data_IF_069719215283
#
_entry.id   IF_069719215283
#
_cell.length_a   1.000
_cell.length_b   1.000
_cell.length_c   1.000
_cell.angle_alpha   90.00
_cell.angle_beta   90.00
_cell.angle_gamma   90.00
#
_symmetry.space_group_name_H-M   'P 1'
#
loop_
_entity.id
_entity.type
_entity.pdbx_description
1 polymer ?
#
# COMPACT_ATOMS: atom_id res chain seq x y z
N UNK A 1 38.87 39.46 -29.78
CA UNK A 1 39.26 38.81 -29.43
C UNK A 1 39.26 37.97 -27.80
N UNK A 2 38.17 37.04 -27.56
CA UNK A 2 37.84 37.10 -26.60
C UNK A 2 39.14 35.64 -25.81
N UNK A 3 39.67 35.97 -24.55
CA UNK A 3 40.65 34.50 -24.12
C UNK A 3 39.62 33.58 -22.85
N UNK A 4 38.33 34.02 -23.18
CA UNK A 4 37.49 32.58 -22.11
C UNK A 4 37.13 31.10 -22.76
N UNK A 5 37.66 30.48 -23.34
CA UNK A 5 37.10 29.28 -23.88
C UNK A 5 37.80 28.54 -23.03
N UNK A 6 39.00 28.63 -22.76
CA UNK A 6 40.02 27.34 -22.28
C UNK A 6 39.74 27.42 -20.92
N UNK A 7 39.46 28.12 -19.93
CA UNK A 7 38.80 27.81 -18.69
C UNK A 7 37.30 26.63 -18.84
N UNK A 8 36.70 27.06 -19.44
CA UNK A 8 35.81 25.81 -19.19
C UNK A 8 35.63 24.68 -20.03
N UNK A 9 36.78 24.29 -20.29
CA UNK A 9 37.44 23.02 -20.61
C UNK A 9 38.45 22.53 -19.43
N UNK A 10 38.94 22.90 -18.35
CA UNK A 10 40.06 22.49 -17.68
C UNK A 10 38.66 22.34 -16.72
N UNK A 11 37.57 23.28 -16.28
CA UNK A 11 36.97 22.81 -15.60
C UNK A 11 35.89 21.21 -15.54
N UNK A 12 35.42 21.24 -16.94
CA UNK A 12 34.19 20.02 -17.07
C UNK A 12 35.19 18.73 -17.08
N UNK A 13 36.65 18.66 -17.26
CA UNK A 13 37.13 17.69 -17.54
C UNK A 13 37.76 17.60 -15.43
N UNK A 14 37.70 18.56 -15.00
CA UNK A 14 37.90 18.10 -13.78
C UNK A 14 36.61 17.72 -12.74
N UNK A 15 35.51 18.14 -13.30
CA UNK A 15 34.11 17.65 -13.04
C UNK A 15 33.95 16.10 -13.12
N UNK A 16 34.54 15.61 -14.70
CA UNK A 16 34.10 14.89 -14.86
C UNK A 16 35.09 13.38 -14.04
N UNK A 17 36.18 14.05 -13.68
CA UNK A 17 37.05 12.58 -13.16
C UNK A 17 36.70 12.84 -11.56
N UNK A 18 36.15 13.23 -11.14
CA UNK A 18 35.64 13.36 -9.33
C UNK A 18 33.94 12.86 -9.81
N UNK A 19 33.82 12.55 -10.84
CA UNK A 19 32.36 11.72 -10.66
C UNK A 19 32.10 9.98 -11.09
N UNK A 20 33.66 9.70 -11.39
CA UNK A 20 33.72 8.15 -11.52
C UNK A 20 34.30 7.28 -9.87
N UNK A 21 34.25 8.44 -9.39
CA UNK A 21 34.48 7.28 -7.90
C UNK A 21 32.82 7.29 -6.73
N UNK A 22 32.30 7.50 -7.10
CA UNK A 22 30.77 7.13 -6.08
C UNK A 22 29.82 5.99 -6.59
N UNK A 23 30.27 4.76 -5.80
CA UNK A 23 29.49 3.61 -6.03
C UNK A 23 28.37 4.05 -5.44
N UNK A 24 27.30 4.10 -6.46
CA UNK A 24 25.57 3.84 -6.52
C UNK A 24 25.38 2.50 -5.68
N UNK A 25 25.47 2.54 -4.50
CA UNK A 25 24.27 1.34 -3.91
C UNK A 25 23.33 0.85 -4.62
N UNK A 26 22.40 0.37 -4.74
CA UNK A 26 21.02 0.00 -5.26
C UNK A 26 20.53 -0.76 -3.91
N UNK A 27 20.31 0.00 -2.94
CA UNK A 27 19.70 -0.72 -1.74
C UNK A 27 18.12 -0.67 -1.71
N UNK A 28 17.32 -0.31 -2.87
CA UNK A 28 16.09 -0.66 -2.76
C UNK A 28 15.97 -1.91 -3.13
N UNK A 29 16.43 -2.68 -4.15
CA UNK A 29 16.86 -4.18 -4.74
C UNK A 29 16.34 -5.21 -3.39
N UNK A 30 17.41 -4.88 -2.56
CA UNK A 30 17.42 -5.82 -1.33
C UNK A 30 16.18 -5.79 -0.37
N UNK A 31 15.52 -4.64 0.05
CA UNK A 31 14.40 -4.39 0.97
C UNK A 31 12.98 -4.85 0.04
N UNK A 32 12.66 -4.41 -1.35
CA UNK A 32 11.74 -5.58 -1.97
C UNK A 32 12.02 -7.21 -2.63
N UNK A 33 12.81 -8.01 -2.21
CA UNK A 33 13.53 -9.04 -2.78
C UNK A 33 13.25 -9.74 -0.77
N UNK A 34 13.22 -8.74 0.27
CA UNK A 34 12.91 -9.07 1.89
C UNK A 34 11.65 -9.20 1.89
N UNK A 35 11.18 -7.94 1.29
CA UNK A 35 9.59 -8.24 1.52
C UNK A 35 8.74 -8.90 0.81
N UNK A 36 9.37 -9.61 -0.27
CA UNK A 36 8.69 -10.08 -1.32
C UNK A 36 8.31 -11.72 -0.43
N UNK A 37 9.96 -12.44 -0.23
CA UNK A 37 9.60 -13.33 0.93
C UNK A 37 9.06 -13.71 1.91
N UNK A 38 9.12 -12.13 2.43
CA UNK A 38 7.72 -11.98 3.81
C UNK A 38 6.73 -12.68 3.23
N UNK A 39 6.13 -11.92 2.44
CA UNK A 39 5.29 -11.60 1.72
C UNK A 39 4.25 -13.44 1.54
N UNK A 40 5.47 -13.72 1.11
CA UNK A 40 4.67 -15.15 0.41
C UNK A 40 4.85 -15.92 1.85
N UNK A 41 6.07 -15.83 2.64
CA UNK A 41 5.68 -17.10 4.29
C UNK A 41 4.39 -16.35 4.67
N UNK A 42 4.09 -15.46 4.57
CA UNK A 42 2.62 -14.73 5.53
C UNK A 42 1.79 -15.73 4.60
N UNK A 43 1.49 -15.12 3.35
CA UNK A 43 0.20 -15.77 2.39
C UNK A 43 0.05 -17.73 2.89
N UNK A 44 1.38 -17.81 3.00
CA UNK A 44 1.37 -19.26 3.29
C UNK A 44 0.52 -19.84 4.39
N UNK A 45 1.29 -19.32 5.59
CA UNK A 45 0.71 -18.96 6.95
C UNK A 45 -0.77 -18.72 7.10
N UNK A 46 -1.37 -17.97 6.23
CA UNK A 46 -2.88 -17.42 6.09
C UNK A 46 -3.63 -18.84 5.54
N UNK A 47 -2.97 -18.87 4.36
CA UNK A 47 -3.37 -20.37 3.45
C UNK A 47 -4.00 -21.48 4.95
N UNK A 48 -3.07 -21.52 5.47
CA UNK A 48 -2.89 -22.60 6.53
C UNK A 48 -3.74 -22.33 7.42
N UNK A 49 -3.98 -21.53 7.98
CA UNK A 49 -5.51 -20.82 8.74
C UNK A 49 -6.92 -20.48 8.32
N UNK A 50 -6.44 -20.87 7.17
CA UNK A 50 -7.94 -20.55 6.59
C UNK A 50 -8.45 -18.99 6.19
N UNK A 51 -7.37 -17.86 6.43
CA UNK A 51 -7.86 -16.35 6.66
C UNK A 51 -8.12 -16.21 5.13
N UNK A 52 -8.56 -15.23 4.95
CA UNK A 52 -8.91 -14.88 3.33
C UNK A 52 -7.68 -13.55 3.51
N UNK A 53 -7.09 -12.66 3.14
CA UNK A 53 -6.11 -11.08 3.66
C UNK A 53 -6.62 -10.56 1.82
N UNK A 54 -7.25 -9.29 2.45
CA UNK A 54 -7.78 -8.47 1.06
C UNK A 54 -6.93 -7.03 1.11
N UNK A 55 -5.84 -6.76 0.33
CA UNK A 55 -5.63 -5.06 0.52
C UNK A 55 -6.39 -4.34 -0.34
N UNK A 56 -6.71 -3.47 0.71
CA UNK A 56 -7.63 -2.31 -0.16
C UNK A 56 -7.38 -0.98 -0.76
N UNK A 57 -7.11 -0.50 -2.01
CA UNK A 57 -6.05 0.53 -2.21
C UNK A 57 -6.51 1.35 -2.96
N UNK A 58 -6.30 2.67 -2.57
CA UNK A 58 -6.92 4.15 -3.38
C UNK A 58 -6.14 5.11 -3.32
N UNK A 59 -6.83 6.29 -3.68
CA UNK A 59 -6.62 7.76 -3.06
C UNK A 59 -6.89 8.63 -1.99
N UNK A 60 -6.49 8.67 -1.61
CA UNK A 60 -7.49 9.96 -0.25
C UNK A 60 -8.50 10.23 -0.73
N UNK A 61 -9.90 9.77 -0.33
CA UNK A 61 -10.78 10.77 -0.42
C UNK A 61 -11.58 10.01 -1.46
N UNK A 62 -11.06 8.95 -2.17
CA UNK A 62 -11.57 8.17 -3.37
C UNK A 62 -13.27 6.97 -2.66
N UNK A 63 -13.54 7.19 -1.25
CA UNK A 63 -14.49 6.53 -0.71
C UNK A 63 -14.55 5.11 -0.30
N UNK A 64 -12.82 4.72 0.21
CA UNK A 64 -12.69 3.32 1.05
C UNK A 64 -13.61 2.91 1.92
N UNK A 65 -13.84 3.89 3.17
CA UNK A 65 -14.16 3.34 4.01
C UNK A 65 -15.90 3.20 4.57
N UNK A 66 -16.56 4.25 3.26
CA UNK A 66 -17.86 3.99 3.15
C UNK A 66 -17.80 2.89 1.88
N UNK A 67 -17.19 1.80 1.42
CA UNK A 67 -17.61 1.52 0.60
C UNK A 67 -17.14 -0.11 1.26
N UNK A 68 -16.18 0.08 2.25
CA UNK A 68 -15.74 -1.28 2.86
C UNK A 68 -17.40 -1.25 4.37
N UNK A 69 -17.72 0.15 4.72
CA UNK A 69 -18.99 -0.23 5.73
C UNK A 69 -19.58 -0.82 5.32
N UNK A 70 -20.21 -0.74 4.01
CA UNK A 70 -21.16 -1.46 2.79
C UNK A 70 -21.20 -2.81 2.74
N UNK A 71 -19.88 -2.66 2.55
CA UNK A 71 -19.48 -4.21 1.90
C UNK A 71 -19.36 -5.06 3.48
N UNK A 72 -18.88 -4.76 4.21
CA UNK A 72 -19.20 -5.12 5.93
C UNK A 72 -20.37 -6.13 6.33
N UNK A 73 -21.09 -4.55 6.18
CA UNK A 73 -22.71 -4.87 6.51
C UNK A 73 -23.42 -6.17 5.68
N UNK A 74 -22.83 -6.21 4.41
CA UNK A 74 -23.78 -7.46 3.77
C UNK A 74 -23.24 -8.79 3.76
N UNK A 75 -21.65 -8.71 4.53
CA UNK A 75 -21.63 -10.38 4.65
C UNK A 75 -21.12 -10.34 5.67
N UNK A 76 -20.63 -9.39 6.83
CA UNK A 76 -20.69 -10.12 8.83
C UNK A 76 -21.24 -11.02 8.68
N UNK A 77 -22.65 -11.15 8.87
CA UNK A 77 -23.79 -12.24 9.20
C UNK A 77 -23.39 -13.55 8.52
N UNK A 78 -22.56 -13.45 7.58
CA UNK A 78 -22.33 -14.52 6.86
C UNK A 78 -20.65 -15.35 7.10
N UNK A 79 -19.62 -14.78 7.51
CA UNK A 79 -18.37 -14.82 7.64
C UNK A 79 -17.76 -13.64 8.64
N UNK A 80 -16.49 -14.24 9.61
CA UNK A 80 -16.30 -13.31 10.35
C UNK A 80 -15.28 -12.46 9.61
N UNK A 81 -15.66 -11.25 10.05
CA UNK A 81 -14.41 -10.12 9.62
C UNK A 81 -14.06 -9.42 10.26
N UNK A 82 -12.38 -8.68 9.80
CA UNK A 82 -12.14 -7.51 10.74
C UNK A 82 -11.33 -6.99 9.69
N UNK A 83 -11.18 -5.86 10.22
CA UNK A 83 -10.76 -4.88 9.54
C UNK A 83 -9.44 -4.08 10.39
N UNK A 84 -7.89 -3.96 9.21
CA UNK A 84 -7.01 -3.07 9.81
C UNK A 84 -7.10 -1.89 9.18
N UNK A 85 -6.99 -1.18 9.72
CA UNK A 85 -6.85 0.47 8.93
C UNK A 85 -5.69 0.72 9.26
N UNK A 86 -5.09 1.24 8.16
CA UNK A 86 -3.94 1.98 8.27
C UNK A 86 -3.45 3.33 7.71
N UNK A 87 -3.15 4.51 8.87
CA UNK A 87 -3.09 5.59 8.31
C UNK A 87 -2.27 6.36 9.05
N UNK A 88 -1.51 7.77 8.88
CA UNK A 88 -0.24 8.11 9.25
C UNK A 88 -0.15 8.11 10.81
N UNK A 89 -1.37 8.80 11.17
CA UNK A 89 -2.00 9.55 12.40
C UNK A 89 -3.31 9.39 12.81
N UNK A 90 -3.94 9.02 11.91
CA UNK A 90 -5.61 9.30 12.37
C UNK A 90 -6.06 7.72 12.66
N UNK A 91 -7.10 7.52 13.91
CA UNK A 91 -7.69 6.46 14.03
C UNK A 91 -9.48 6.53 13.75
N UNK A 92 -10.17 7.84 12.46
CA UNK A 92 -11.13 7.89 13.02
C UNK A 92 -11.72 6.97 11.50
N UNK A 93 -11.33 6.27 10.29
CA UNK A 93 -11.98 5.69 10.09
C UNK A 93 -11.94 4.40 10.52
N UNK A 94 -10.98 3.47 11.27
CA UNK A 94 -10.90 2.52 12.37
C UNK A 94 -12.46 2.94 13.37
N UNK A 95 -12.20 3.72 13.73
CA UNK A 95 -13.54 3.92 14.48
C UNK A 95 -15.20 4.15 13.81
N UNK A 96 -14.71 4.68 12.97
CA UNK A 96 -16.27 4.63 11.79
C UNK A 96 -16.54 3.12 11.47
N UNK A 97 -15.72 2.54 11.08
CA UNK A 97 -15.81 1.24 10.86
C UNK A 97 -16.59 0.36 11.59
N UNK A 98 -16.28 0.58 12.90
CA UNK A 98 -16.22 -0.28 14.64
C UNK A 98 -17.68 -0.04 14.59
N UNK A 99 -18.22 1.46 14.48
CA UNK A 99 -19.49 1.78 14.92
C UNK A 99 -20.51 1.77 14.07
N UNK A 100 -20.31 1.75 12.42
CA UNK A 100 -21.24 1.56 11.33
C UNK A 100 -21.51 -0.14 11.41
N UNK A 101 -20.23 -0.74 11.67
CA UNK A 101 -20.66 -2.00 11.38
C UNK A 101 -20.65 -3.39 13.12
N UNK A 102 -19.96 -3.21 13.68
CA UNK A 102 -20.04 -3.76 15.25
C UNK A 102 -18.78 -4.88 15.08
N UNK A 103 -17.95 -4.81 13.89
CA UNK A 103 -17.04 -6.07 13.77
C UNK A 103 -15.88 -5.23 14.65
N UNK A 104 -14.67 -6.47 14.71
CA UNK A 104 -13.66 -5.97 15.24
C UNK A 104 -12.49 -5.22 14.02
N UNK A 105 -12.48 -3.81 14.59
CA UNK A 105 -11.23 -2.74 13.64
C UNK A 105 -9.92 -2.45 14.59
N UNK A 106 -9.30 -2.16 13.88
CA UNK A 106 -7.91 -1.81 14.44
C UNK A 106 -7.25 -0.79 13.65
N UNK A 107 -6.04 0.22 14.28
CA UNK A 107 -5.53 1.38 13.55
C UNK A 107 -4.42 0.78 13.59
N UNK A 108 -3.72 0.69 12.46
CA UNK A 108 -2.18 1.11 12.28
C UNK A 108 -1.43 1.85 12.24
N UNK A 109 -0.53 2.52 13.21
CA UNK A 109 -0.32 4.09 12.55
C UNK A 109 1.10 3.25 12.20
N UNK A 110 1.62 3.73 11.04
CA UNK A 110 2.78 3.82 10.18
C UNK A 110 3.80 4.22 10.44
N UNK A 111 3.49 5.59 11.81
CA UNK A 111 5.09 5.91 11.68
C UNK A 111 5.47 7.18 10.77
N UNK A 112 4.83 7.54 10.23
CA UNK A 112 4.84 8.39 8.65
C UNK A 112 5.13 7.44 7.54
N UNK A 113 4.82 6.51 7.65
CA UNK A 113 5.16 6.10 6.05
C UNK A 113 3.98 5.85 5.15
N UNK A 114 4.04 5.46 4.24
CA UNK A 114 2.94 6.03 2.74
C UNK A 114 2.73 4.47 2.23
N UNK A 115 2.94 3.62 2.83
CA UNK A 115 2.56 2.52 2.74
C UNK A 115 2.93 1.24 4.19
N UNK A 116 2.15 0.15 4.21
CA UNK A 116 2.57 -1.13 4.69
C UNK A 116 3.45 -2.05 3.89
N UNK A 117 3.84 -2.88 4.34
CA UNK A 117 5.03 -4.25 4.01
C UNK A 117 4.18 -5.54 4.66
N UNK A 118 4.57 -6.60 4.22
CA UNK A 118 4.46 -7.75 5.05
C UNK A 118 4.34 -7.70 6.10
N UNK A 119 5.76 -7.26 7.09
CA UNK A 119 6.01 -7.53 7.70
C UNK A 119 4.72 -6.66 9.02
N UNK A 120 4.50 -5.29 8.92
CA UNK A 120 4.36 -4.05 9.12
C UNK A 120 2.42 -5.20 9.45
N UNK A 121 1.99 -6.09 7.96
CA UNK A 121 1.02 -6.42 7.86
C UNK A 121 0.16 -7.61 9.01
N UNK A 122 1.68 -8.66 9.18
CA UNK A 122 1.61 -9.53 9.91
C UNK A 122 1.51 -9.19 11.51
N UNK A 123 2.09 -7.54 11.71
CA UNK A 123 2.07 -7.11 13.00
C UNK A 123 0.65 -6.67 13.41
N UNK A 124 -0.34 -6.23 12.42
CA UNK A 124 -1.45 -5.78 12.49
C UNK A 124 -2.10 -7.20 12.55
N UNK A 125 -2.03 -8.30 11.84
CA UNK A 125 -3.29 -9.71 12.05
C UNK A 125 -2.89 -10.35 13.40
N UNK A 126 -1.59 -10.26 14.05
CA UNK A 126 -1.01 -11.12 15.12
C UNK A 126 -2.00 -9.60 16.43
N UNK A 127 -2.71 -9.08 16.10
CA UNK A 127 -3.35 -8.08 17.33
C UNK A 127 -5.09 -8.63 16.69
N UNK A 128 -5.57 -9.11 15.75
CA UNK A 128 -6.81 -9.49 15.32
C UNK A 128 -6.94 -10.33 16.50
N UNK A 129 -8.55 -10.94 16.68
CA UNK A 129 -8.90 -12.35 17.41
C UNK A 129 -9.15 -13.56 16.41
N UNK A 130 -8.74 -14.56 16.69
CA UNK A 130 -8.57 -15.98 15.98
C UNK A 130 -9.69 -15.98 14.92
N UNK A 131 -9.31 -16.68 14.10
CA UNK A 131 -10.92 -17.69 13.21
C UNK A 131 -11.55 -16.62 12.76
N UNK A 132 -10.94 -15.82 11.77
CA UNK A 132 -11.59 -15.03 11.04
C UNK A 132 -11.18 -15.63 9.49
N UNK A 133 -12.77 -15.75 8.83
CA UNK A 133 -12.48 -16.23 7.81
C UNK A 133 -11.92 -14.82 6.37
N UNK A 134 -12.21 -13.75 6.89
CA UNK A 134 -11.60 -12.21 6.38
C UNK A 134 -11.25 -11.40 6.81
N UNK A 135 -10.26 -11.38 6.53
CA UNK A 135 -8.97 -10.03 7.32
C UNK A 135 -9.03 -8.97 5.97
N UNK A 136 -9.71 -7.95 5.95
CA UNK A 136 -8.99 -6.58 4.88
C UNK A 136 -8.32 -5.40 5.71
N UNK A 137 -7.07 -5.54 4.76
CA UNK A 137 -6.10 -4.34 5.00
C UNK A 137 -6.58 -3.07 4.07
N UNK A 138 -6.97 -1.65 4.66
CA UNK A 138 -7.48 -0.85 4.32
C UNK A 138 -6.29 -0.29 4.33
N UNK A 139 -5.20 -0.01 3.32
CA UNK A 139 -4.06 0.43 2.96
C UNK A 139 -3.91 1.86 3.11
N UNK A 140 -2.93 2.74 3.49
CA UNK A 140 -2.46 3.99 3.31
C UNK A 140 -3.09 4.65 2.09
N UNK A 141 -3.93 5.91 1.91
CA UNK A 141 -4.42 6.26 1.15
C UNK A 141 -3.21 6.79 0.16
N UNK A 142 -2.30 6.10 -0.96
CA UNK A 142 -1.73 6.87 -1.90
C UNK A 142 -1.52 5.96 -3.25
N UNK A 143 -1.34 6.01 -4.22
CA UNK A 143 -1.35 5.39 -5.79
C UNK A 143 -0.07 4.81 -6.14
N UNK A 144 0.96 5.16 -5.13
CA UNK A 144 2.62 4.99 -5.48
C UNK A 144 2.80 3.97 -4.61
N UNK A 145 3.38 4.18 -3.58
CA UNK A 145 3.98 3.26 -2.44
C UNK A 145 3.31 2.11 -2.20
N UNK A 146 1.82 2.11 -2.12
CA UNK A 146 1.25 0.68 -1.83
C UNK A 146 1.17 -0.28 -2.86
N UNK A 147 1.68 0.18 -4.06
CA UNK A 147 1.94 -0.50 -5.23
C UNK A 147 3.74 -1.25 -5.69
N UNK A 148 4.30 -0.73 -4.68
CA UNK A 148 5.88 -1.41 -4.51
C UNK A 148 6.04 -2.20 -3.38
N UNK A 149 5.41 -1.83 -2.55
CA UNK A 149 5.33 -3.31 -1.58
C UNK A 149 4.70 -4.14 -1.58
N UNK A 150 4.76 -5.27 -1.64
CA UNK A 150 3.57 -6.52 -1.05
C UNK A 150 3.37 -6.81 0.59
N UNK A 151 1.93 -6.91 0.80
CA UNK A 151 1.58 -6.83 2.20
C UNK A 151 1.46 -8.56 2.81
N UNK A 152 1.49 -9.45 1.63
CA UNK A 152 1.12 -10.56 1.94
C UNK A 152 -0.16 -11.05 1.76
N UNK A 153 -1.30 -9.72 1.12
CA UNK A 153 -2.24 -10.16 0.63
C UNK A 153 -2.61 -11.43 -0.12
N UNK A 154 -3.72 -12.21 -0.32
CA UNK A 154 -4.23 -13.04 -1.32
C UNK A 154 -4.87 -12.65 -2.19
N UNK A 155 -5.83 -11.09 -2.57
CA UNK A 155 -5.79 -10.25 -3.19
C UNK A 155 -5.96 -8.76 -3.25
N UNK A 156 -5.73 -7.69 -4.53
CA UNK A 156 -5.71 -6.45 -4.34
C UNK A 156 -6.74 -5.69 -4.69
N UNK A 157 -7.47 -5.21 -4.03
CA UNK A 157 -8.34 -4.39 -4.36
C UNK A 157 -7.99 -2.96 -4.54
N UNK A 158 -8.45 -2.38 -5.51
CA UNK A 158 -8.38 -0.21 -5.91
C UNK A 158 -9.56 -0.46 -5.99
N UNK A 159 -10.04 1.12 -5.16
CA UNK A 159 -11.13 2.11 -5.60
C UNK A 159 -10.61 3.43 -6.35
N UNK A 160 -11.40 3.47 -7.27
CA UNK A 160 -10.97 4.40 -8.38
C UNK A 160 -11.91 5.63 -8.14
N UNK A 161 -12.21 6.76 -8.06
CA UNK A 161 -13.31 7.40 -8.34
C UNK A 161 -13.91 8.34 -9.31
N UNK A 162 -14.50 8.23 -10.16
CA UNK A 162 -14.69 9.05 -10.72
C UNK A 162 -14.15 10.54 -11.28
N UNK A 163 -14.43 11.55 -9.99
CA UNK A 163 -13.93 12.92 -9.81
C UNK A 163 -12.50 12.97 -9.82
N UNK A 164 -11.73 11.58 -9.92
CA UNK A 164 -9.89 11.62 -10.05
C UNK A 164 -9.31 12.04 -10.80
N UNK A 165 -10.44 11.51 -12.07
CA UNK A 165 -10.34 11.99 -13.46
C UNK A 165 -10.10 10.09 -13.90
N UNK A 166 -9.62 10.35 -15.44
CA UNK A 166 -9.40 9.35 -16.28
C UNK A 166 -7.86 9.45 -16.37
N UNK A 167 -7.37 10.22 -16.17
CA UNK A 167 -5.77 9.89 -16.56
C UNK A 167 -4.90 8.83 -15.04
N UNK A 168 -6.06 8.84 -14.13
CA UNK A 168 -5.18 7.77 -13.15
C UNK A 168 -4.12 6.34 -13.40
N UNK A 169 -4.89 5.57 -14.60
CA UNK A 169 -4.01 4.41 -14.65
C UNK A 169 -3.17 4.96 -15.47
N UNK A 170 -2.79 5.86 -16.68
CA UNK A 170 -1.95 6.18 -17.31
C UNK A 170 -0.55 6.91 -16.41
N UNK A 171 -0.99 7.64 -15.51
CA UNK A 171 0.11 8.05 -14.07
C UNK A 171 0.29 7.18 -13.14
N UNK A 172 -0.44 6.62 -12.85
CA UNK A 172 0.26 5.17 -11.85
C UNK A 172 -0.04 3.62 -12.11
N UNK A 173 0.35 3.27 -13.67
CA UNK A 173 0.70 2.14 -14.06
C UNK A 173 0.86 0.68 -13.07
N UNK A 174 2.13 1.12 -12.12
CA UNK A 174 1.81 -0.42 -11.53
C UNK A 174 0.89 -0.24 -10.33
N UNK A 175 -0.02 0.39 -9.87
CA UNK A 175 -1.23 0.49 -9.25
C UNK A 175 -2.01 -0.48 -9.77
N UNK A 176 -2.48 -0.19 -11.10
CA UNK A 176 -3.43 -1.00 -12.09
C UNK A 176 -2.93 -1.94 -12.10
N UNK A 177 -1.69 -2.72 -12.61
CA UNK A 177 -1.22 -3.61 -13.12
C UNK A 177 -1.16 -4.55 -11.69
N UNK A 178 -1.29 -4.59 -10.56
CA UNK A 178 -1.18 -5.59 -9.27
C UNK A 178 -2.34 -6.13 -8.63
N UNK A 179 -3.52 -5.11 -9.26
CA UNK A 179 -4.85 -5.12 -8.70
C UNK A 179 -5.35 -5.87 -9.19
N UNK A 180 -6.00 -7.10 -8.74
CA UNK A 180 -7.08 -8.51 -9.15
C UNK A 180 -8.29 -7.80 -9.51
N UNK A 181 -8.89 -6.46 -8.94
CA UNK A 181 -10.30 -6.10 -9.00
C UNK A 181 -10.31 -4.27 -8.97
N UNK A 182 -10.31 -3.39 -9.78
CA UNK A 182 -10.59 -2.04 -9.91
C UNK A 182 -12.39 -1.74 -9.80
N UNK A 183 -12.48 -1.01 -8.44
CA UNK A 183 -13.88 -0.50 -8.97
C UNK A 183 -14.05 0.94 -8.63
N UNK A 184 -15.01 1.26 -9.64
CA UNK A 184 -15.32 2.52 -10.12
C UNK A 184 -16.81 2.98 -9.05
N UNK A 185 -15.97 3.98 -8.69
CA UNK A 185 -17.12 4.99 -7.22
C UNK A 185 -17.65 5.97 -7.88
N UNK A 186 -18.29 6.74 -6.95
CA UNK A 186 -18.79 7.89 -7.43
C UNK A 186 -19.30 7.95 -8.95
N UNK A 187 -19.84 7.22 -9.40
CA UNK A 187 -20.44 7.28 -10.60
C UNK A 187 -22.14 8.26 -10.60
#
# INVERSE_FOLDING_TARGET
MLPNMQIIHYLSARKLKFMEEVKVIEIKKSIFEENGREADELRAELKKKGVFLLNLMSSPGSGKTTTLIATINAIKDKIKVAVMEADIDSDVDAIKIKEATGIESIQLHTGGMCHLDAEMTRQGLDNLSEGLDLAILENVGNLVCPAEFDTGAVRNAMILSVPEGHDKPLKYPLMFSICDVVLINKT
#
